data_IF_499445771649
#
_entry.id   IF_499445771649
#
_cell.length_a   1.000
_cell.length_b   1.000
_cell.length_c   1.000
_cell.angle_alpha   90.00
_cell.angle_beta   90.00
_cell.angle_gamma   90.00
#
_symmetry.space_group_name_H-M   'P 1'
#
loop_
_entity.id
_entity.type
_entity.pdbx_description
1 polymer ?
#
# COMPACT_ATOMS: atom_id res chain seq x y z
N UNK A 1 -4.31 -21.58 10.85
CA UNK A 1 -4.79 -20.27 10.29
C UNK A 1 -3.29 -19.33 10.06
N UNK A 2 -3.26 -19.50 8.55
CA UNK A 2 -1.94 -18.38 8.22
C UNK A 2 -1.88 -17.17 9.14
N UNK A 3 -0.96 -16.22 9.19
CA UNK A 3 -0.66 -15.21 10.23
C UNK A 3 -0.17 -14.53 8.90
N UNK A 4 -1.12 -13.13 8.82
CA UNK A 4 -0.79 -12.37 7.96
C UNK A 4 -0.64 -11.20 8.81
N UNK A 5 0.54 -10.38 7.80
CA UNK A 5 0.73 -9.21 9.17
C UNK A 5 0.73 -7.88 7.63
N UNK A 6 -0.39 -6.78 8.11
CA UNK A 6 -0.24 -5.55 7.35
C UNK A 6 1.25 -4.75 7.60
N UNK A 7 1.80 -4.07 6.40
CA UNK A 7 3.21 -3.28 6.29
C UNK A 7 2.31 -2.33 5.48
N UNK A 8 2.57 -1.30 6.36
CA UNK A 8 2.01 0.25 5.91
C UNK A 8 3.63 1.26 5.88
N UNK A 9 3.21 2.01 5.73
CA UNK A 9 4.31 3.42 5.78
C UNK A 9 3.72 5.29 5.11
N UNK A 10 4.56 5.86 5.17
CA UNK A 10 4.29 7.46 4.98
C UNK A 10 5.26 7.09 3.41
N UNK A 11 4.47 8.29 2.91
CA UNK A 11 5.65 8.52 1.85
C UNK A 11 6.71 8.37 2.24
N UNK A 12 7.88 8.40 1.28
CA UNK A 12 9.21 8.35 1.29
C UNK A 12 9.65 7.28 2.73
N UNK A 13 8.99 6.76 3.43
CA UNK A 13 9.42 6.29 4.87
C UNK A 13 10.17 5.01 4.69
N UNK A 14 10.81 4.43 3.24
CA UNK A 14 11.64 3.64 2.92
C UNK A 14 10.79 2.03 3.03
N UNK A 15 9.22 1.74 3.13
CA UNK A 15 8.67 0.86 3.03
C UNK A 15 9.14 -0.19 2.29
N UNK A 16 9.74 0.09 1.00
CA UNK A 16 10.20 -1.10 -0.48
C UNK A 16 11.56 -1.25 0.20
N UNK A 17 12.60 -0.92 1.01
CA UNK A 17 13.41 -1.71 1.74
C UNK A 17 13.05 -2.36 2.49
N UNK A 18 12.23 -2.56 3.38
CA UNK A 18 11.42 -3.65 4.19
C UNK A 18 11.17 -4.88 3.40
N UNK A 19 10.06 -4.24 2.41
CA UNK A 19 9.68 -5.52 1.29
C UNK A 19 10.26 -6.29 0.76
N UNK A 20 11.52 -5.62 0.09
CA UNK A 20 12.69 -6.53 -0.29
C UNK A 20 13.20 -7.34 0.71
N UNK A 21 13.61 -6.51 2.04
CA UNK A 21 14.00 -7.79 3.28
C UNK A 21 13.71 -8.98 2.98
N UNK A 22 12.25 -8.63 3.12
CA UNK A 22 11.21 -9.86 3.79
C UNK A 22 11.45 -10.98 2.35
N UNK A 23 11.14 -10.34 1.36
CA UNK A 23 11.05 -11.28 0.11
C UNK A 23 12.66 -12.08 -0.23
N UNK A 24 13.37 -11.45 0.27
CA UNK A 24 15.33 -12.02 0.41
C UNK A 24 14.95 -13.16 1.47
N UNK A 25 14.26 -13.00 2.30
CA UNK A 25 14.49 -13.87 3.62
C UNK A 25 13.19 -14.99 3.37
N UNK A 26 12.79 -14.72 2.12
CA UNK A 26 12.26 -15.86 1.27
C UNK A 26 10.40 -15.80 2.26
N UNK A 27 10.20 -14.47 2.26
CA UNK A 27 8.44 -14.69 3.26
C UNK A 27 7.54 -14.07 1.56
N UNK A 28 6.52 -15.06 1.39
CA UNK A 28 5.96 -13.81 0.34
C UNK A 28 4.78 -12.78 0.97
N UNK A 29 5.34 -11.56 0.13
CA UNK A 29 4.72 -10.16 0.37
C UNK A 29 3.91 -9.89 -1.18
N UNK A 30 2.47 -9.75 -0.38
CA UNK A 30 1.92 -9.11 -1.86
C UNK A 30 1.68 -7.60 -1.75
N UNK A 31 2.15 -7.24 -2.79
CA UNK A 31 1.75 -5.90 -3.05
C UNK A 31 0.47 -5.61 -3.75
N UNK A 32 -0.44 -4.26 -2.80
CA UNK A 32 -1.74 -4.04 -3.33
C UNK A 32 -1.50 -2.99 -4.66
N UNK A 33 -0.58 -2.29 -4.53
CA UNK A 33 -0.14 -1.22 -5.87
C UNK A 33 0.15 -2.29 -6.95
N UNK A 34 0.60 -3.50 -6.87
CA UNK A 34 0.34 -4.57 -8.33
C UNK A 34 -0.84 -4.83 -8.50
N UNK A 35 -1.66 -5.42 -7.06
CA UNK A 35 -2.83 -5.79 -7.57
C UNK A 35 -3.97 -4.89 -8.16
N UNK A 36 -3.89 -3.34 -7.81
CA UNK A 36 -4.37 -2.10 -8.33
C UNK A 36 -4.24 -2.03 -9.66
N UNK A 37 -3.05 -2.12 -10.12
CA UNK A 37 -2.37 -2.02 -11.10
C UNK A 37 -2.94 -3.47 -12.33
N UNK A 38 -2.98 -4.51 -11.91
CA UNK A 38 -3.59 -5.60 -12.51
C UNK A 38 -4.87 -5.42 -13.11
N UNK A 39 -5.71 -4.78 -12.01
CA UNK A 39 -7.00 -4.46 -12.39
C UNK A 39 -7.11 -3.68 -13.46
N UNK A 40 -6.81 -2.58 -13.21
CA UNK A 40 -6.45 -1.75 -14.13
C UNK A 40 -5.65 -1.74 -15.77
N UNK A 41 -5.45 -2.98 -15.74
CA UNK A 41 -4.68 -2.97 -17.01
C UNK A 41 -5.42 -3.18 -18.47
N UNK A 42 -5.58 -3.49 -19.37
CA UNK A 42 -6.68 -3.95 -20.75
C UNK A 42 -7.04 -5.01 -20.36
N UNK A 43 -8.58 -5.21 -20.13
CA UNK A 43 -9.48 -6.06 -19.77
C UNK A 43 -9.31 -6.88 -18.43
N UNK A 44 -8.63 -5.96 -17.20
CA UNK A 44 -8.89 -6.35 -15.94
C UNK A 44 -10.42 -5.65 -15.57
N UNK A 45 -10.36 -6.16 -14.40
CA UNK A 45 -12.37 -5.91 -13.75
C UNK A 45 -12.17 -4.60 -13.85
N UNK A 46 -11.49 -3.69 -13.24
CA UNK A 46 -11.66 -2.12 -12.91
C UNK A 46 -11.71 -1.34 -14.50
N UNK A 47 -10.24 -2.08 -14.95
CA UNK A 47 -10.34 -1.30 -16.57
C UNK A 47 -11.90 -1.26 -17.13
N UNK A 48 -12.49 -2.59 -17.33
CA UNK A 48 -13.77 -2.99 -17.83
C UNK A 48 -14.93 -2.06 -17.35
N UNK A 49 -15.24 -2.20 -16.06
CA UNK A 49 -15.90 -1.02 -15.44
C UNK A 49 -15.67 0.26 -15.39
N UNK A 50 -14.53 0.67 -15.54
CA UNK A 50 -14.24 2.25 -16.17
C UNK A 50 -14.69 2.64 -17.72
N UNK A 51 -14.44 1.40 -18.25
CA UNK A 51 -14.80 2.04 -19.52
C UNK A 51 -16.07 1.83 -20.50
N UNK A 52 -16.63 0.77 -19.14
CA UNK A 52 -18.01 1.18 -19.56
C UNK A 52 -18.65 2.48 -19.48
N UNK A 53 -18.24 2.34 -18.08
CA UNK A 53 -19.31 3.91 -17.34
C UNK A 53 -19.00 5.35 -18.30
N UNK A 54 -17.08 5.27 -18.42
CA UNK A 54 -16.53 6.64 -18.98
C UNK A 54 -16.40 6.58 -20.48
N UNK A 55 -16.72 5.36 -20.93
CA UNK A 55 -16.68 5.08 -22.56
C UNK A 55 -15.14 4.96 -22.71
N UNK A 56 -14.72 4.81 -24.10
CA UNK A 56 -13.41 4.70 -24.40
C UNK A 56 -12.57 6.47 -24.62
N UNK A 57 -13.29 7.36 -24.25
CA UNK A 57 -12.27 8.39 -24.43
C UNK A 57 -12.05 8.71 -23.20
N UNK A 58 -11.51 7.73 -21.77
CA UNK A 58 -10.74 7.24 -20.82
C UNK A 58 -9.32 6.77 -21.18
N UNK A 59 -9.32 5.95 -22.62
CA UNK A 59 -7.88 5.08 -23.15
C UNK A 59 -7.34 6.34 -24.17
N UNK A 60 -5.95 5.86 -23.68
CA UNK A 60 -5.02 5.99 -24.57
C UNK A 60 -5.14 5.32 -26.25
N UNK A 61 -4.27 6.16 -26.80
CA UNK A 61 -4.24 5.19 -28.54
C UNK A 61 -4.00 3.71 -28.13
N UNK A 62 -3.26 3.60 -27.12
CA UNK A 62 -2.45 1.83 -26.75
C UNK A 62 -3.66 1.08 -26.31
N UNK A 63 -4.91 1.64 -26.48
CA UNK A 63 -5.73 1.18 -25.30
C UNK A 63 -5.38 1.26 -23.97
N UNK A 64 -4.82 1.99 -23.00
CA UNK A 64 -4.64 2.07 -22.03
C UNK A 64 -5.35 2.78 -21.13
N UNK A 65 -5.82 2.63 -19.92
CA UNK A 65 -6.05 3.81 -19.05
C UNK A 65 -5.37 5.19 -19.31
N UNK A 66 -6.08 6.60 -19.93
CA UNK A 66 -5.55 7.50 -19.67
C UNK A 66 -5.83 8.31 -18.07
N UNK A 67 -4.75 8.09 -17.18
CA UNK A 67 -5.09 8.75 -15.71
C UNK A 67 -5.62 9.86 -15.88
N UNK A 68 -4.91 10.66 -17.05
CA UNK A 68 -5.42 12.33 -16.98
C UNK A 68 -6.88 12.88 -17.30
N UNK A 69 -7.25 11.84 -19.00
CA UNK A 69 -8.45 12.09 -18.76
C UNK A 69 -9.35 11.47 -17.94
N UNK A 70 -9.18 10.38 -17.39
CA UNK A 70 -9.95 9.16 -15.96
C UNK A 70 -10.29 10.40 -14.93
N UNK A 71 -8.83 11.22 -14.69
CA UNK A 71 -8.98 12.25 -13.46
C UNK A 71 -9.97 13.44 -13.54
N UNK A 72 -9.46 13.92 -15.13
CA UNK A 72 -10.77 15.12 -15.27
C UNK A 72 -12.18 14.63 -15.15
N UNK A 73 -12.51 13.29 -15.73
CA UNK A 73 -14.11 12.64 -15.86
C UNK A 73 -14.38 12.83 -14.07
N UNK A 74 -13.68 12.36 -13.62
CA UNK A 74 -14.25 11.69 -12.25
C UNK A 74 -14.30 13.12 -10.75
N UNK A 75 -13.19 14.07 -11.38
CA UNK A 75 -13.58 15.26 -10.71
C UNK A 75 -14.10 16.52 -10.84
N UNK A 76 -14.42 16.60 -12.00
CA UNK A 76 -15.32 17.30 -12.76
C UNK A 76 -16.78 17.41 -12.42
N UNK A 77 -17.57 16.45 -12.14
CA UNK A 77 -18.94 16.05 -11.38
C UNK A 77 -18.88 15.10 -10.08
N UNK A 78 -19.47 16.06 -8.68
CA UNK A 78 -19.04 15.05 -7.75
C UNK A 78 -20.03 14.15 -7.49
N UNK A 79 -20.78 13.49 -8.40
CA UNK A 79 -21.95 11.92 -8.48
C UNK A 79 -21.00 11.56 -9.04
N UNK A 80 -19.92 11.54 -9.93
CA UNK A 80 -19.03 10.19 -10.55
C UNK A 80 -18.00 10.50 -9.69
N UNK A 81 -17.27 11.07 -8.94
CA UNK A 81 -16.25 10.75 -8.29
C UNK A 81 -16.74 9.90 -6.72
N UNK A 82 -18.02 9.97 -6.68
CA UNK A 82 -18.61 9.32 -5.76
C UNK A 82 -18.92 7.87 -5.83
N UNK A 83 -19.11 8.23 -7.16
CA UNK A 83 -19.75 6.70 -7.86
C UNK A 83 -18.38 5.29 -7.94
N UNK A 84 -16.47 6.53 -8.77
CA UNK A 84 -16.01 5.77 -8.73
C UNK A 84 -14.95 5.66 -7.54
N UNK A 85 -15.44 6.29 -6.19
CA UNK A 85 -14.87 6.09 -5.07
C UNK A 85 -15.43 4.65 -4.62
N UNK A 86 -16.75 4.93 -4.86
CA UNK A 86 -17.45 3.21 -3.97
C UNK A 86 -16.78 2.41 -4.88
N UNK A 87 -17.20 2.02 -6.34
CA UNK A 87 -16.96 1.00 -7.01
C UNK A 87 -15.55 0.52 -7.84
N UNK A 88 -14.76 1.24 -7.70
CA UNK A 88 -12.90 1.32 -7.05
C UNK A 88 -12.56 0.83 -5.76
N UNK A 89 -12.95 1.21 -4.92
CA UNK A 89 -12.76 0.57 -3.14
C UNK A 89 -13.49 -0.38 -3.36
N UNK A 90 -14.73 -1.04 -3.99
CA UNK A 90 -15.11 -2.58 -4.14
C UNK A 90 -14.42 -3.26 -4.50
N UNK A 91 -13.71 -3.20 -5.67
CA UNK A 91 -13.31 -4.13 -6.68
C UNK A 91 -12.52 -4.12 -6.28
N UNK A 92 -11.19 -3.38 -5.84
CA UNK A 92 -9.63 -3.39 -5.06
C UNK A 92 -9.83 -4.70 -3.96
N UNK A 93 -10.96 -3.97 -3.10
CA UNK A 93 -10.82 -4.76 -1.50
C UNK A 93 -11.34 -6.10 -1.98
N UNK A 94 -12.15 -6.31 -2.99
CA UNK A 94 -12.93 -7.95 -3.40
C UNK A 94 -11.47 -8.48 -3.79
N UNK A 95 -10.56 -8.00 -4.79
CA UNK A 95 -9.17 -8.54 -5.52
C UNK A 95 -8.22 -8.85 -4.03
N UNK A 96 -8.03 -7.75 -3.16
CA UNK A 96 -7.35 -7.72 -2.17
C UNK A 96 -7.01 -8.88 -1.43
N UNK A 97 -8.74 -9.44 -1.16
CA UNK A 97 -9.18 -10.09 -0.10
C UNK A 97 -8.91 -11.67 -0.94
N UNK A 98 -9.47 -12.26 -2.31
CA UNK A 98 -9.06 -13.16 -3.00
C UNK A 98 -7.63 -13.51 -2.94
N UNK A 99 -6.39 -12.24 -2.95
CA UNK A 99 -5.23 -12.77 -2.93
C UNK A 99 -4.83 -13.32 -1.81
N UNK A 100 -5.09 -12.46 -1.07
CA UNK A 100 -4.67 -12.53 0.37
C UNK A 100 -5.26 -13.93 1.12
N UNK A 101 -6.56 -14.33 0.48
CA UNK A 101 -7.19 -15.90 0.99
C UNK A 101 -6.55 -16.86 0.37
N UNK A 102 -6.17 -16.39 -1.52
CA UNK A 102 -5.21 -17.53 -2.01
C UNK A 102 -3.67 -17.57 -1.14
N UNK A 103 -3.18 -16.69 -1.07
CA UNK A 103 -1.95 -16.90 0.19
C UNK A 103 -1.84 -17.72 1.56
N UNK A 104 -3.08 -17.47 2.10
CA UNK A 104 -3.40 -17.56 3.13
C UNK A 104 -3.41 -19.54 3.31
N UNK A 105 -3.98 -19.89 2.21
CA UNK A 105 -4.24 -21.44 1.77
C UNK A 105 -2.69 -21.77 1.57
N UNK A 106 -1.30 -21.08 0.79
CA UNK A 106 -0.15 -21.92 0.54
C UNK A 106 1.46 -21.22 1.48
N UNK A 107 0.93 -20.35 2.85
CA UNK A 107 1.76 -19.92 3.42
C UNK A 107 0.99 -19.84 5.00
N UNK A 108 2.02 -20.44 6.16
CA UNK A 108 1.89 -20.22 7.20
C UNK A 108 2.03 -18.58 7.62
N UNK A 109 2.85 -17.82 7.18
CA UNK A 109 3.27 -16.38 7.57
C UNK A 109 3.60 -15.64 5.84
N UNK A 110 2.83 -14.86 5.98
CA UNK A 110 3.14 -14.08 4.86
C UNK A 110 2.46 -12.54 4.67
N UNK A 111 2.73 -11.21 4.36
CA UNK A 111 2.79 -10.19 4.29
C UNK A 111 1.88 -9.35 3.06
N UNK A 112 1.54 -8.47 3.61
CA UNK A 112 0.62 -7.63 2.78
C UNK A 112 1.16 -6.37 2.44
N UNK A 113 1.37 -5.50 1.44
CA UNK A 113 2.08 -4.25 1.38
C UNK A 113 1.34 -3.37 0.86
N UNK A 114 0.23 -2.83 1.61
CA UNK A 114 -0.85 -1.76 1.43
C UNK A 114 0.00 -0.04 2.11
N UNK A 115 -0.15 0.84 1.29
CA UNK A 115 0.51 2.10 1.51
C UNK A 115 -0.55 2.95 2.30
N UNK A 116 -2.10 2.54 1.99
CA UNK A 116 -2.86 3.47 2.74
C UNK A 116 -3.94 2.31 4.16
N UNK A 117 -3.31 1.53 4.22
CA UNK A 117 -3.54 0.32 5.05
C UNK A 117 -4.88 0.99 6.35
N UNK A 118 -4.34 1.72 6.89
CA UNK A 118 -4.64 2.44 7.96
C UNK A 118 -6.29 3.47 7.30
N UNK A 119 -6.30 4.60 6.11
CA UNK A 119 -6.92 5.25 5.53
C UNK A 119 -8.11 4.61 4.99
N UNK A 120 -7.64 2.98 4.68
CA UNK A 120 -9.00 2.29 4.26
C UNK A 120 -9.39 1.29 4.95
N UNK A 121 -9.10 1.26 6.22
CA UNK A 121 -9.67 0.60 7.18
C UNK A 121 -9.47 -0.91 6.58
N UNK A 122 -8.11 -1.30 6.79
CA UNK A 122 -7.94 -2.54 6.43
C UNK A 122 -7.34 -3.37 7.82
N UNK A 123 -7.40 -2.51 8.31
CA UNK A 123 -6.49 -3.08 9.98
C UNK A 123 -7.09 -4.46 10.49
N UNK A 124 -8.67 -4.93 10.24
CA UNK A 124 -9.34 -5.96 10.85
C UNK A 124 -8.94 -7.17 9.96
N UNK A 125 -8.38 -6.88 8.85
CA UNK A 125 -7.48 -8.18 8.28
C UNK A 125 -6.52 -8.75 8.76
N UNK A 126 -5.44 -8.21 9.69
CA UNK A 126 -4.42 -8.32 10.11
C UNK A 126 -4.10 -8.46 11.36
N UNK A 127 -3.12 -9.63 11.83
CA UNK A 127 -2.97 -10.18 13.41
C UNK A 127 -2.01 -9.21 13.49
N UNK A 128 -1.63 -8.18 12.80
CA UNK A 128 -0.30 -7.29 13.63
C UNK A 128 -0.01 -6.42 12.02
N UNK A 129 -0.13 -5.25 12.71
CA UNK A 129 -0.19 -4.46 11.23
C UNK A 129 1.33 -3.57 11.69
N UNK A 130 2.57 -3.72 10.67
CA UNK A 130 3.76 -3.18 10.88
C UNK A 130 3.65 -2.01 10.16
N UNK A 131 4.03 -0.52 10.66
CA UNK A 131 4.50 0.75 10.12
C UNK A 131 5.74 0.92 10.49
N UNK A 132 6.38 1.26 9.05
CA UNK A 132 7.42 1.64 8.40
C UNK A 132 7.66 3.25 8.78
N UNK A 133 8.26 3.96 9.62
CA UNK A 133 8.33 5.11 10.33
C UNK A 133 9.65 5.75 9.89
N UNK A 134 9.60 6.80 9.19
CA UNK A 134 10.33 8.23 9.89
C UNK A 134 10.14 9.67 10.69
N UNK A 135 11.06 9.98 10.58
CA UNK A 135 11.00 11.73 10.92
C UNK A 135 10.01 13.10 10.05
N UNK A 136 9.46 13.12 10.08
CA UNK A 136 9.06 14.48 9.25
C UNK A 136 10.17 15.24 8.45
N UNK A 137 11.34 15.50 8.98
CA UNK A 137 12.83 16.14 8.20
C UNK A 137 13.15 15.25 7.58
N UNK A 138 13.28 13.50 8.35
CA UNK A 138 14.09 12.92 7.23
C UNK A 138 12.77 12.38 5.38
N UNK A 139 11.72 12.39 6.28
CA UNK A 139 10.02 12.23 5.15
C UNK A 139 10.38 13.13 4.39
N UNK A 140 10.56 14.59 4.39
CA UNK A 140 10.81 15.63 3.44
C UNK A 140 11.76 15.48 2.69
N UNK A 141 12.79 15.54 3.12
CA UNK A 141 14.55 14.91 2.69
C UNK A 141 14.42 14.01 1.28
N UNK A 142 13.75 12.99 1.52
CA UNK A 142 14.14 11.55 0.93
C UNK A 142 13.06 11.73 -0.11
N UNK A 143 11.70 12.51 0.08
CA UNK A 143 11.00 12.96 -0.66
C UNK A 143 11.34 13.99 -2.09
N UNK A 144 11.69 14.95 -1.62
CA UNK A 144 12.50 16.23 -2.17
C UNK A 144 13.39 15.93 -3.25
N UNK A 145 14.75 15.00 -2.57
CA UNK A 145 15.74 14.19 -3.16
C UNK A 145 15.04 13.26 -4.31
N UNK A 146 14.08 12.30 -4.34
CA UNK A 146 13.60 11.20 -5.07
C UNK A 146 13.37 11.67 -5.73
N UNK A 147 12.23 12.27 -5.58
CA UNK A 147 11.01 13.04 -6.72
C UNK A 147 11.47 14.38 -7.24
N UNK A 148 12.79 14.77 -7.32
CA UNK A 148 13.04 16.50 -7.45
C UNK A 148 12.01 17.28 -7.49
N UNK A 149 11.50 17.02 -5.98
CA UNK A 149 10.52 18.41 -5.68
C UNK A 149 11.11 19.79 -5.53
N UNK A 150 10.01 20.65 -5.32
CA UNK A 150 10.40 21.78 -4.05
C UNK A 150 9.52 20.97 -3.15
N UNK A 151 10.27 22.04 -1.44
CA UNK A 151 10.05 21.71 -0.46
C UNK A 151 8.38 21.75 -0.29
N UNK A 152 7.98 23.04 -1.14
CA UNK A 152 5.99 22.98 -0.90
C UNK A 152 5.91 21.64 -1.35
N UNK A 153 6.46 21.41 -2.65
CA UNK A 153 5.71 20.09 -3.30
C UNK A 153 5.70 19.02 -2.70
N UNK A 154 6.81 19.14 -1.84
CA UNK A 154 6.49 17.31 -1.02
C UNK A 154 5.71 17.45 0.00
N UNK A 155 6.04 18.73 0.85
CA UNK A 155 4.78 19.06 1.68
C UNK A 155 3.59 18.87 1.62
N UNK A 156 3.03 19.01 0.93
CA UNK A 156 1.51 18.70 -0.15
C UNK A 156 1.35 17.41 -0.29
N UNK A 157 2.77 16.69 -0.24
CA UNK A 157 2.55 15.12 -1.29
C UNK A 157 2.28 14.33 0.56
N UNK A 158 3.14 14.62 1.33
CA UNK A 158 3.02 14.32 2.41
C UNK A 158 1.75 14.55 3.06
N UNK A 159 1.24 16.04 3.48
CA UNK A 159 -0.40 16.07 3.58
C UNK A 159 -1.17 15.40 2.87
N UNK A 160 -1.71 14.69 2.07
CA UNK A 160 -2.03 14.43 1.05
C UNK A 160 -2.34 12.65 1.93
N UNK A 161 -1.59 12.58 2.92
CA UNK A 161 -1.69 11.05 3.46
C UNK A 161 -1.88 11.38 5.11
N UNK A 162 -2.69 10.06 5.97
CA UNK A 162 -2.44 10.15 7.49
C UNK A 162 -1.24 10.26 8.07
N UNK A 163 -1.13 11.39 8.51
CA UNK A 163 0.54 11.74 9.37
C UNK A 163 1.11 10.34 10.12
N UNK A 164 2.33 10.56 9.73
CA UNK A 164 2.70 9.09 10.42
C UNK A 164 3.02 8.91 12.14
N UNK A 165 2.64 10.24 12.61
CA UNK A 165 2.65 10.17 14.34
C UNK A 165 0.78 9.51 14.51
N UNK A 166 0.52 9.59 13.75
CA UNK A 166 -1.35 9.42 13.64
C UNK A 166 -1.55 7.51 13.64
N UNK A 167 -0.54 6.94 12.39
CA UNK A 167 -0.71 6.30 11.86
C UNK A 167 -0.11 5.12 13.10
N UNK A 168 0.82 6.04 14.13
CA UNK A 168 1.84 5.20 14.90
C UNK A 168 0.67 4.61 16.15
N UNK A 169 -0.27 5.07 15.91
CA UNK A 169 -1.67 4.80 17.33
C UNK A 169 -2.32 3.82 16.68
N UNK A 170 -2.44 3.25 15.77
CA UNK A 170 -2.89 2.30 14.46
C UNK A 170 -2.12 0.71 14.69
N UNK A 171 -0.57 1.26 15.03
CA UNK A 171 0.43 0.00 14.49
C UNK A 171 0.79 -1.29 15.51
N UNK A 172 0.68 -2.01 15.52
CA UNK A 172 0.94 -2.59 16.80
C UNK A 172 2.83 -3.16 16.53
N UNK A 173 3.55 -2.79 15.50
CA UNK A 173 4.99 -2.93 15.56
C UNK A 173 5.39 -1.43 14.50
N UNK A 174 6.29 -0.29 15.30
CA UNK A 174 6.77 0.44 14.37
C UNK A 174 8.64 0.23 14.14
N UNK A 175 8.76 0.07 12.91
CA UNK A 175 10.10 -0.04 12.35
C UNK A 175 10.78 1.62 12.15
N UNK A 176 11.60 1.72 12.87
CA UNK A 176 12.31 2.84 12.53
C UNK A 176 13.53 3.06 11.82
N UNK A 177 13.01 3.90 10.76
CA UNK A 177 13.85 4.15 9.69
C UNK A 177 14.76 5.43 9.19
N UNK A 178 15.11 6.06 10.36
CA UNK A 178 15.28 6.79 10.52
C UNK A 178 17.37 6.49 10.60
N UNK A 179 17.68 5.78 10.98
CA UNK A 179 19.29 5.42 10.73
C UNK A 179 19.62 4.89 9.50
N UNK A 180 20.52 3.65 9.75
CA UNK A 180 21.36 2.91 8.67
C UNK A 180 20.64 1.57 8.53
N UNK A 181 20.58 0.93 7.69
CA UNK A 181 20.13 -0.54 6.81
C UNK A 181 20.45 -1.32 8.09
N UNK A 182 21.16 -1.72 8.94
CA UNK A 182 21.72 -2.51 9.78
C UNK A 182 20.90 -2.20 10.79
N UNK A 183 20.53 -1.36 11.25
CA UNK A 183 19.60 -1.14 12.20
C UNK A 183 17.89 -1.25 11.74
N UNK A 184 17.86 -1.18 10.95
CA UNK A 184 16.33 -1.48 10.26
C UNK A 184 16.30 -2.78 10.09
N UNK A 185 17.22 -3.42 9.38
CA UNK A 185 17.42 -5.22 9.10
C UNK A 185 17.38 -5.37 10.87
N UNK A 186 18.33 -5.11 11.59
CA UNK A 186 18.23 -5.68 12.86
C UNK A 186 16.67 -6.04 13.76
N UNK A 187 15.89 -4.21 13.60
CA UNK A 187 14.41 -4.45 13.83
C UNK A 187 13.56 -5.70 13.42
N UNK A 188 13.90 -5.52 11.92
CA UNK A 188 13.11 -6.72 11.16
C UNK A 188 13.40 -8.08 11.44
N UNK A 189 14.80 -8.65 12.07
CA UNK A 189 15.04 -10.19 12.16
C UNK A 189 14.56 -10.33 13.56
N UNK A 190 14.39 -9.64 14.82
CA UNK A 190 13.33 -9.66 15.79
C UNK A 190 12.15 -9.73 16.01
N UNK A 191 11.45 -8.55 15.33
CA UNK A 191 10.06 -8.49 14.81
C UNK A 191 9.68 -10.12 13.83
N UNK A 192 10.59 -10.67 12.77
CA UNK A 192 10.24 -11.74 12.56
C UNK A 192 10.05 -13.13 13.36
N UNK A 193 11.63 -13.20 14.43
CA UNK A 193 11.66 -13.94 15.13
C UNK A 193 10.12 -14.21 16.41
N UNK A 194 9.66 -12.86 16.56
CA UNK A 194 8.42 -12.83 17.27
C UNK A 194 7.30 -13.37 16.93
N UNK A 195 7.10 -13.32 15.58
CA UNK A 195 6.09 -13.32 14.39
C UNK A 195 6.11 -14.74 14.62
N UNK A 196 7.03 -15.59 14.19
CA UNK A 196 7.36 -17.25 14.07
C UNK A 196 6.80 -17.80 15.75
N UNK A 197 8.01 -17.29 16.68
CA UNK A 197 6.85 -17.93 18.10
C UNK A 197 5.51 -17.73 18.45
N UNK A 198 5.08 -17.25 17.75
CA UNK A 198 3.78 -16.57 18.22
C UNK A 198 2.85 -17.48 17.32
N UNK A 199 3.68 -17.97 15.87
CA UNK A 199 3.00 -19.10 15.21
C UNK A 199 3.10 -20.59 15.90
N UNK A 200 4.34 -20.85 16.36
CA UNK A 200 4.77 -22.03 17.37
C UNK A 200 3.68 -22.42 18.72
N UNK A 201 3.39 -21.31 18.74
CA UNK A 201 2.54 -21.26 20.03
C UNK A 201 0.77 -21.94 19.74
N UNK A 202 0.43 -21.95 18.53
CA UNK A 202 -1.07 -22.13 18.35
C UNK A 202 -1.21 -23.33 18.37
#
# INVERSE_FOLDING_TARGET
MARIIGLTGGIASGKSTVTSYLREKGYPVIDADQVVHDLQAPGGALYRVLVDHFGREILTKEEELDRVALGQRIFSDPSERDWSNRVQGRLIREALAEVRDRQAAQSDLFFMDIPLLIEQGYEDWFESVWLVAVSKETQLKRLMERNHLSELQAQERIASQMPLDEKRAHADLVLDNNGDLAALYAQLDAALQQALQQLERR
#
